data_IF_701303436023
#
_entry.id   IF_701303436023
#
_cell.length_a   1.000
_cell.length_b   1.000
_cell.length_c   1.000
_cell.angle_alpha   90.00
_cell.angle_beta   90.00
_cell.angle_gamma   90.00
#
_symmetry.space_group_name_H-M   'P 1'
#
loop_
_entity.id
_entity.type
_entity.pdbx_description
1 polymer ?
#
# COMPACT_ATOMS: atom_id res chain seq x y z
N UNK A 1 -3.08 -6.11 15.32
CA UNK A 1 -3.13 -6.39 14.25
C UNK A 1 -2.96 -5.86 13.22
N UNK A 2 -2.64 -6.24 12.11
CA UNK A 2 -1.95 -5.38 11.33
C UNK A 2 -2.29 -5.58 10.04
N UNK A 3 -3.14 -4.68 9.12
CA UNK A 3 -3.70 -5.06 7.58
C UNK A 3 -2.98 -4.53 6.51
N UNK A 4 -2.53 -5.55 6.19
CA UNK A 4 -1.88 -4.68 4.43
C UNK A 4 -2.50 -4.84 3.44
N UNK A 5 -3.09 -3.82 2.79
CA UNK A 5 -4.31 -3.14 1.77
C UNK A 5 -3.35 -3.38 0.51
N UNK A 6 -3.52 -4.12 -0.52
CA UNK A 6 -3.22 -4.31 -1.64
C UNK A 6 -4.35 -4.11 -3.05
N UNK A 7 -4.12 -2.89 -3.58
CA UNK A 7 -5.12 -3.11 -4.99
C UNK A 7 -4.41 -3.64 -5.63
N UNK A 8 -5.17 -4.20 -6.64
CA UNK A 8 -4.31 -5.52 -7.86
C UNK A 8 -5.36 -5.25 -9.25
N UNK A 9 -4.74 -4.53 -10.15
CA UNK A 9 -5.20 -4.76 -11.46
C UNK A 9 -4.30 -5.48 -12.64
N UNK A 10 -4.56 -6.43 -12.89
CA UNK A 10 -4.08 -6.91 -14.07
C UNK A 10 -2.05 -7.09 -13.64
N UNK A 11 -2.09 -8.07 -12.08
CA UNK A 11 -0.80 -8.10 -11.41
C UNK A 11 -0.38 -9.68 -11.27
N UNK A 12 -0.82 -10.36 -11.72
CA UNK A 12 -0.74 -11.71 -11.99
C UNK A 12 0.57 -11.98 -11.65
N UNK A 13 1.38 -11.61 -12.31
CA UNK A 13 3.19 -11.81 -12.77
C UNK A 13 3.71 -10.94 -11.44
N UNK A 14 3.02 -10.70 -10.32
CA UNK A 14 3.88 -9.93 -9.23
C UNK A 14 3.43 -10.51 -7.84
N UNK A 15 2.36 -11.40 -7.98
CA UNK A 15 1.46 -12.00 -6.83
C UNK A 15 2.35 -12.80 -5.81
N UNK A 16 3.25 -13.78 -6.40
CA UNK A 16 3.50 -14.86 -5.42
C UNK A 16 4.60 -14.39 -5.17
N UNK A 17 5.77 -13.30 -6.04
CA UNK A 17 7.18 -12.71 -5.24
C UNK A 17 6.12 -11.83 -3.97
N UNK A 18 5.24 -11.09 -4.21
CA UNK A 18 4.99 -9.91 -3.59
C UNK A 18 4.23 -10.71 -1.80
N UNK A 19 3.76 -12.04 -1.84
CA UNK A 19 3.30 -12.82 -1.01
C UNK A 19 4.17 -12.82 -0.17
N UNK A 20 5.53 -13.79 -0.91
CA UNK A 20 6.66 -14.26 -0.15
C UNK A 20 7.51 -12.98 0.61
N UNK A 21 7.43 -11.95 -0.06
CA UNK A 21 8.04 -10.78 0.45
C UNK A 21 7.67 -10.57 1.63
N UNK A 22 6.43 -10.14 1.82
CA UNK A 22 5.49 -9.57 2.44
C UNK A 22 5.19 -10.99 3.94
N UNK A 23 5.10 -12.24 3.44
CA UNK A 23 5.16 -13.29 4.57
C UNK A 23 6.31 -13.15 5.65
N UNK A 24 7.30 -12.92 4.65
CA UNK A 24 8.54 -12.78 5.14
C UNK A 24 9.36 -11.99 6.71
N UNK A 25 8.81 -10.88 5.92
CA UNK A 25 8.63 -9.74 6.67
C UNK A 25 8.14 -9.50 7.81
N UNK A 26 6.65 -9.71 7.78
CA UNK A 26 5.52 -10.18 8.45
C UNK A 26 5.87 -11.11 10.00
N UNK A 27 6.78 -11.98 9.66
CA UNK A 27 7.10 -13.21 10.51
C UNK A 27 7.96 -13.03 11.24
N UNK A 28 9.15 -12.09 10.16
CA UNK A 28 10.21 -11.42 11.32
C UNK A 28 9.73 -10.38 12.32
N UNK A 29 8.69 -9.84 11.79
CA UNK A 29 7.71 -9.00 13.18
C UNK A 29 7.37 -9.69 14.37
N UNK A 30 6.70 -10.38 14.03
CA UNK A 30 5.77 -11.36 14.92
C UNK A 30 4.40 -10.76 15.25
N UNK A 31 4.03 -9.96 14.37
CA UNK A 31 2.27 -9.28 14.88
C UNK A 31 1.93 -10.17 14.28
N UNK A 32 0.46 -10.24 14.56
CA UNK A 32 -0.92 -10.85 13.96
C UNK A 32 -0.77 -10.07 13.45
N UNK A 33 -1.36 -10.49 12.05
CA UNK A 33 -1.07 -9.52 10.39
C UNK A 33 -2.66 -10.47 9.75
N UNK A 34 -3.34 -9.60 8.57
CA UNK A 34 -3.32 -10.43 7.46
C UNK A 34 -3.55 -9.44 6.03
N UNK A 35 -3.62 -9.78 5.03
CA UNK A 35 -2.95 -9.33 3.94
C UNK A 35 -4.74 -9.24 2.88
N UNK A 36 -4.83 -8.09 2.82
CA UNK A 36 -6.46 -7.91 1.97
C UNK A 36 -6.31 -7.27 0.86
N UNK A 37 -6.34 -8.28 -0.09
CA UNK A 37 -6.18 -8.23 -1.56
C UNK A 37 -7.49 -7.27 -2.18
N UNK A 38 -7.43 -6.61 -3.26
CA UNK A 38 -8.44 -6.24 -3.92
C UNK A 38 -8.22 -6.36 -5.25
N UNK A 39 -9.02 -7.09 -5.71
CA UNK A 39 -9.23 -7.66 -7.40
C UNK A 39 -9.70 -6.15 -7.85
N UNK A 40 -9.13 -5.04 -8.72
CA UNK A 40 -10.35 -4.55 -9.13
C UNK A 40 -10.34 -4.17 -10.71
N UNK A 41 -11.33 -5.70 -10.74
CA UNK A 41 -11.47 -6.37 -12.49
C UNK A 41 -10.32 -6.51 -13.18
N UNK A 42 -9.55 -7.05 -12.67
CA UNK A 42 -8.75 -7.84 -13.73
C UNK A 42 -8.97 -8.72 -14.68
N UNK A 43 -7.75 -8.28 -15.52
CA UNK A 43 -8.64 -9.33 -16.88
C UNK A 43 -7.66 -10.60 -17.19
N UNK A 44 -6.04 -10.68 -16.41
CA UNK A 44 -5.39 -11.93 -16.17
C UNK A 44 -5.63 -12.70 -15.11
N UNK A 45 -4.91 -13.50 -15.00
CA UNK A 45 -5.09 -14.17 -14.17
C UNK A 45 -4.49 -13.92 -12.34
N UNK A 46 -4.81 -12.89 -12.27
CA UNK A 46 -4.84 -12.17 -11.06
C UNK A 46 -5.94 -12.91 -10.36
N UNK A 47 -6.79 -12.46 -10.02
CA UNK A 47 -8.12 -12.61 -8.83
C UNK A 47 -7.92 -14.57 -9.14
N UNK A 48 -7.63 -15.58 -10.13
CA UNK A 48 -7.40 -17.11 -9.84
C UNK A 48 -6.03 -17.11 -9.04
N UNK A 49 -4.66 -16.57 -9.15
CA UNK A 49 -4.35 -16.36 -8.22
C UNK A 49 -4.20 -16.37 -6.77
N UNK A 50 -5.17 -15.22 -6.89
CA UNK A 50 -5.47 -14.35 -5.42
C UNK A 50 -6.22 -15.66 -4.39
N UNK A 51 -7.70 -15.83 -5.47
CA UNK A 51 -8.18 -16.97 -4.49
C UNK A 51 -7.37 -18.73 -4.28
N UNK A 52 -6.09 -18.85 -5.31
CA UNK A 52 -5.27 -19.83 -4.86
C UNK A 52 -4.65 -19.71 -3.55
N UNK A 53 -4.43 -18.31 -3.10
CA UNK A 53 -3.67 -18.08 -1.81
C UNK A 53 -4.53 -17.75 -1.05
N UNK A 54 -5.60 -17.56 -1.15
CA UNK A 54 -6.41 -17.37 0.20
C UNK A 54 -6.72 -18.78 0.75
N UNK A 55 -6.45 -19.77 -0.43
CA UNK A 55 -7.15 -21.11 0.22
C UNK A 55 -5.28 -21.44 0.74
N UNK A 56 -4.56 -21.58 0.27
CA UNK A 56 -3.36 -21.48 1.17
C UNK A 56 -2.81 -21.48 2.75
N UNK A 57 -3.17 -19.90 2.72
CA UNK A 57 -3.08 -19.22 3.67
C UNK A 57 -4.38 -18.24 3.91
N UNK A 58 -4.59 -19.10 4.83
CA UNK A 58 -6.52 -18.06 5.42
C UNK A 58 -6.43 -16.35 5.86
N UNK A 59 -5.20 -15.67 6.47
CA UNK A 59 -4.67 -14.39 6.23
C UNK A 59 -4.90 -13.69 5.15
N UNK A 60 -4.58 -14.27 3.94
CA UNK A 60 -4.84 -13.67 2.56
C UNK A 60 -6.38 -13.66 2.37
N UNK A 61 -6.77 -12.55 2.49
CA UNK A 61 -8.69 -12.04 2.17
C UNK A 61 -8.55 -11.45 1.19
N UNK A 62 -9.27 -12.03 0.34
CA UNK A 62 -9.51 -11.50 -1.32
C UNK A 62 -11.31 -10.50 -1.67
N UNK A 63 -10.94 -9.40 -2.02
CA UNK A 63 -12.61 -8.71 -2.25
C UNK A 63 -11.87 -8.49 -4.24
N UNK A 64 -12.85 -8.99 -4.38
CA UNK A 64 -13.21 -8.79 -5.99
C UNK A 64 -14.39 -7.67 -6.07
N UNK A 65 -14.05 -6.41 -6.84
CA UNK A 65 -14.61 -6.15 -7.49
C UNK A 65 -15.03 -6.35 -8.48
N UNK A 66 -16.53 -6.02 -9.10
CA UNK A 66 -16.90 -6.43 -10.40
C UNK A 66 -17.15 -5.66 -11.79
N UNK A 67 -15.64 -4.81 -11.28
CA UNK A 67 -15.21 -3.98 -12.99
C UNK A 67 -14.11 -3.01 -12.12
N UNK A 68 -13.37 -2.46 -12.89
CA UNK A 68 -12.37 -1.60 -12.71
C UNK A 68 -12.97 -0.42 -12.13
N UNK A 69 -12.57 0.30 -10.79
CA UNK A 69 -13.65 1.90 -10.46
C UNK A 69 -12.01 2.40 -9.99
N UNK A 70 -10.85 2.26 -10.09
CA UNK A 70 -9.65 2.55 -9.86
C UNK A 70 -9.29 2.47 -8.62
N UNK A 71 -7.71 2.41 -8.33
CA UNK A 71 -6.46 2.34 -7.00
C UNK A 71 -7.49 3.17 -5.79
N UNK A 72 -7.62 4.08 -5.85
CA UNK A 72 -8.74 4.91 -4.48
C UNK A 72 -10.14 3.86 -4.24
N UNK A 73 -10.66 3.69 -5.36
CA UNK A 73 -11.74 3.02 -5.18
C UNK A 73 -11.32 1.62 -4.15
N UNK A 74 -10.63 0.91 -4.79
CA UNK A 74 -9.82 -0.26 -4.41
C UNK A 74 -9.44 0.07 -3.16
N UNK A 75 -8.55 0.51 -2.50
CA UNK A 75 -7.93 1.22 -1.16
C UNK A 75 -9.02 1.45 -0.79
N UNK A 76 -10.08 2.26 -0.42
CA UNK A 76 -11.29 2.60 -0.18
C UNK A 76 -12.02 0.97 0.56
N UNK A 77 -12.26 0.46 -0.56
CA UNK A 77 -12.61 -1.07 -0.04
C UNK A 77 -12.25 -1.83 0.72
N UNK A 78 -10.74 -1.55 0.42
CA UNK A 78 -9.62 -2.70 1.29
C UNK A 78 -9.65 -2.07 2.77
N UNK A 79 -9.50 -0.83 3.09
CA UNK A 79 -9.31 -0.08 3.87
C UNK A 79 -11.08 -0.37 4.92
N UNK A 80 -11.99 -0.30 4.16
CA UNK A 80 -13.26 -0.81 4.99
C UNK A 80 -13.39 -2.06 5.36
N UNK A 81 -12.63 -3.12 5.34
CA UNK A 81 -12.91 -4.45 5.47
C UNK A 81 -11.42 -4.68 6.31
N UNK A 82 -10.56 -4.09 6.44
CA UNK A 82 -9.45 -4.21 6.84
C UNK A 82 -9.78 -4.55 8.99
N UNK A 83 -9.48 -5.53 9.63
CA UNK A 83 -9.68 -5.69 11.24
C UNK A 83 -8.54 -5.55 11.61
N UNK A 84 -7.49 -5.12 11.24
CA UNK A 84 -6.10 -4.18 11.95
C UNK A 84 -6.36 -3.40 12.22
N UNK A 85 -5.65 -3.34 14.14
CA UNK A 85 -5.56 -1.84 14.56
C UNK A 85 -4.72 -0.72 13.77
N UNK A 86 -3.90 -1.00 12.50
CA UNK A 86 -2.95 -0.53 11.23
C UNK A 86 -3.13 -0.91 10.60
N UNK A 87 -3.32 -0.07 8.83
CA UNK A 87 -3.57 -0.28 8.13
C UNK A 87 -2.48 -0.12 7.24
N UNK A 88 -1.74 -0.83 6.22
CA UNK A 88 -0.90 -0.53 5.54
C UNK A 88 -0.72 -0.39 4.17
N UNK A 89 -1.24 0.68 3.37
CA UNK A 89 -1.42 0.34 1.43
C UNK A 89 -0.01 0.11 1.19
N UNK A 90 -0.26 -0.94 0.41
CA UNK A 90 1.09 -1.09 -0.65
C UNK A 90 0.71 -1.22 -1.83
N UNK A 91 1.62 -0.87 -2.48
CA UNK A 91 1.11 -1.37 -4.40
C UNK A 91 1.84 -3.12 -4.48
N UNK A 92 0.88 -3.51 -5.50
CA UNK A 92 1.17 -4.68 -5.98
C UNK A 92 2.35 -5.02 -6.61
N UNK A 93 2.84 -3.59 -7.44
CA UNK A 93 4.32 -3.80 -8.55
C UNK A 93 5.34 -3.98 -8.00
N UNK A 94 6.18 -4.22 -6.84
CA UNK A 94 7.09 -4.36 -6.14
C UNK A 94 8.15 -2.80 -6.26
N UNK A 95 7.09 -2.39 -6.82
CA UNK A 95 7.99 -0.74 -6.75
C UNK A 95 8.23 -0.26 -5.37
N UNK A 96 7.71 -0.18 -4.26
CA UNK A 96 7.81 -0.29 -3.14
C UNK A 96 8.22 -1.19 -2.00
N UNK A 97 9.49 -1.43 -1.47
CA UNK A 97 10.02 -2.82 -1.02
C UNK A 97 8.71 -2.99 0.41
N UNK A 98 8.35 -4.45 0.48
CA UNK A 98 7.80 -4.49 1.84
C UNK A 98 8.82 -4.48 2.86
N UNK A 99 10.15 -4.62 2.74
CA UNK A 99 10.99 -4.32 3.69
C UNK A 99 10.79 -3.26 4.82
N UNK A 100 10.19 -2.29 4.06
CA UNK A 100 9.74 -0.69 4.79
C UNK A 100 9.06 -0.97 5.81
N UNK A 101 7.90 -2.08 5.79
CA UNK A 101 6.77 -2.42 6.68
C UNK A 101 7.69 -2.63 8.31
N UNK A 102 8.63 -2.84 8.85
CA UNK A 102 9.32 -2.85 10.14
C UNK A 102 9.32 -1.60 11.07
N UNK A 103 9.72 -1.13 9.67
CA UNK A 103 9.92 0.73 10.07
C UNK A 103 9.22 1.40 10.27
N UNK A 104 7.70 0.89 9.56
CA UNK A 104 6.46 1.94 9.87
C UNK A 104 5.82 1.32 11.02
N UNK A 105 5.90 0.22 10.97
CA UNK A 105 5.27 -0.49 12.37
C UNK A 105 5.95 -0.11 13.65
N UNK A 106 7.30 0.16 13.75
CA UNK A 106 7.88 0.91 15.04
C UNK A 106 7.56 2.44 15.34
N UNK A 107 7.38 3.06 14.40
CA UNK A 107 6.63 4.44 14.60
C UNK A 107 5.14 4.25 14.87
N UNK A 108 4.11 3.40 14.33
CA UNK A 108 2.70 2.72 15.02
C UNK A 108 3.24 2.87 16.58
N UNK A 109 3.93 2.11 16.68
CA UNK A 109 3.90 1.53 18.24
C UNK A 109 4.61 2.89 19.06
N UNK A 110 5.44 3.62 18.34
CA UNK A 110 5.68 5.02 19.24
C UNK A 110 4.89 5.84 19.28
N UNK A 111 3.64 5.57 19.29
CA UNK A 111 2.14 6.15 18.91
C UNK A 111 1.72 7.50 17.96
N UNK A 112 2.36 7.06 16.89
CA UNK A 112 2.12 7.93 15.42
C UNK A 112 0.45 7.34 14.64
N UNK A 113 -0.35 8.25 14.68
CA UNK A 113 -1.54 7.93 14.13
C UNK A 113 -1.24 8.13 13.21
N UNK A 114 -0.34 8.88 12.07
CA UNK A 114 -0.49 8.55 10.52
C UNK A 114 1.71 8.42 10.32
N UNK A 115 1.83 7.52 9.63
CA UNK A 115 3.40 7.27 9.58
C UNK A 115 3.75 7.52 7.41
N UNK A 116 4.15 8.24 7.00
CA UNK A 116 4.27 8.79 6.28
C UNK A 116 6.04 7.92 5.58
N UNK A 117 5.89 7.12 4.46
CA UNK A 117 7.10 6.71 4.11
C UNK A 117 7.59 7.92 2.89
N UNK A 118 8.85 8.91 2.99
CA UNK A 118 8.86 9.99 2.01
C UNK A 118 10.26 8.76 1.23
N UNK A 119 10.13 9.39 -0.18
CA UNK A 119 11.46 8.56 -1.39
C UNK A 119 12.49 9.27 -1.07
N UNK A 120 13.47 9.50 -0.64
CA UNK A 120 14.96 10.35 -0.52
C UNK A 120 15.12 10.32 -1.86
N UNK A 121 15.24 9.47 -2.94
CA UNK A 121 15.54 9.84 -4.27
C UNK A 121 15.06 8.70 -5.13
N UNK A 122 14.62 8.89 -6.49
CA UNK A 122 14.00 7.93 -7.20
C UNK A 122 15.82 7.93 -8.29
N UNK A 123 16.07 6.99 -8.33
CA UNK A 123 17.33 6.84 -9.23
C UNK A 123 17.05 6.96 -10.82
N UNK A 124 17.13 7.53 -11.45
CA UNK A 124 16.93 7.84 -12.83
C UNK A 124 16.02 9.27 -13.27
N UNK A 125 15.30 9.81 -11.91
CA UNK A 125 14.72 11.24 -12.46
C UNK A 125 15.12 12.43 -12.78
N UNK A 126 14.93 12.72 -14.21
CA UNK A 126 15.89 13.74 -14.87
C UNK A 126 15.47 15.14 -13.76
N UNK A 127 16.43 16.21 -14.03
CA UNK A 127 16.82 16.96 -13.13
C UNK A 127 15.34 18.15 -13.48
N UNK A 128 15.46 18.40 -14.58
CA UNK A 128 13.90 18.80 -15.06
C UNK A 128 12.80 18.31 -14.92
N UNK A 129 12.38 17.01 -14.25
CA UNK A 129 11.11 16.50 -13.34
C UNK A 129 11.12 17.06 -12.26
N UNK A 130 12.29 17.30 -11.62
CA UNK A 130 12.44 17.72 -9.65
C UNK A 130 12.10 19.42 -9.92
N UNK A 131 13.09 19.99 -10.86
CA UNK A 131 12.44 21.02 -10.85
C UNK A 131 11.21 22.09 -11.21
N UNK A 132 10.31 21.18 -11.87
CA UNK A 132 8.68 21.06 -12.48
C UNK A 132 7.97 20.64 -11.63
N UNK A 133 8.53 19.42 -10.60
CA UNK A 133 7.59 19.22 -9.42
C UNK A 133 7.78 20.06 -7.77
N UNK A 134 8.80 20.67 -7.88
CA UNK A 134 9.10 21.30 -6.75
C UNK A 134 8.31 23.14 -6.99
N UNK A 135 8.28 23.45 -8.59
CA UNK A 135 7.86 24.31 -8.91
C UNK A 135 6.20 24.30 -8.47
N UNK A 136 5.63 23.26 -8.94
CA UNK A 136 4.19 22.86 -8.46
C UNK A 136 4.21 22.80 -7.36
N UNK A 137 4.18 22.10 -6.36
CA UNK A 137 3.95 22.15 -5.02
C UNK A 137 4.20 23.52 -4.36
N UNK A 138 4.85 24.37 -4.65
CA UNK A 138 5.22 25.55 -4.36
C UNK A 138 4.13 26.81 -4.75
N UNK A 139 3.74 25.90 -5.60
CA UNK A 139 2.51 27.05 -6.44
C UNK A 139 1.03 26.79 -5.69
N UNK A 140 0.73 25.25 -5.43
CA UNK A 140 0.04 24.58 -4.27
C UNK A 140 -0.35 25.09 -3.09
N UNK A 141 1.17 24.85 -2.49
CA UNK A 141 1.30 25.03 -1.23
C UNK A 141 0.89 26.99 -0.99
N UNK A 142 0.94 27.76 -1.57
CA UNK A 142 0.61 28.88 -1.71
C UNK A 142 -0.82 29.25 -2.01
N UNK A 143 -1.67 28.58 -2.73
CA UNK A 143 -3.00 28.54 -2.65
C UNK A 143 -3.39 27.89 -2.06
N UNK A 144 -3.10 26.69 -1.38
CA UNK A 144 -3.92 26.29 -0.25
C UNK A 144 -3.45 26.45 1.26
N UNK A 145 -4.40 26.18 2.31
CA UNK A 145 -4.96 26.85 3.51
C UNK A 145 -4.24 25.24 4.16
N UNK A 146 -3.60 24.40 3.49
CA UNK A 146 -3.30 23.36 4.39
C UNK A 146 -1.87 23.11 3.70
N UNK A 147 -1.12 23.09 4.76
CA UNK A 147 0.46 22.56 4.40
C UNK A 147 0.62 20.91 3.35
N UNK A 148 0.97 21.13 2.00
CA UNK A 148 0.98 19.31 1.10
C UNK A 148 2.67 19.03 1.36
N UNK A 149 3.17 18.13 2.37
CA UNK A 149 4.42 18.00 2.02
C UNK A 149 4.87 17.43 0.71
N UNK A 150 5.87 18.14 0.33
CA UNK A 150 6.17 17.69 -1.12
C UNK A 150 7.23 15.87 -1.16
N UNK A 151 7.01 15.34 -2.28
CA UNK A 151 7.44 14.27 -2.65
C UNK A 151 6.62 13.09 -1.54
N UNK A 152 5.78 13.12 -0.76
CA UNK A 152 4.79 11.85 -0.55
C UNK A 152 4.61 10.74 -1.54
N UNK A 153 4.99 9.29 -1.18
CA UNK A 153 4.46 9.06 -2.29
C UNK A 153 3.22 8.27 -1.10
N UNK A 154 2.44 6.74 -2.03
CA UNK A 154 1.35 6.67 -1.82
C UNK A 154 1.10 6.02 -0.02
N UNK A 155 2.77 5.59 0.05
CA UNK A 155 2.48 4.99 1.45
C UNK A 155 2.30 5.93 2.66
N UNK A 156 1.14 5.26 3.07
CA UNK A 156 0.20 5.81 4.14
C UNK A 156 -0.12 4.92 5.17
N UNK A 157 0.17 5.16 6.20
CA UNK A 157 -0.26 4.12 7.32
C UNK A 157 -1.15 4.56 8.33
N UNK A 158 -2.33 4.10 8.21
CA UNK A 158 -3.39 5.00 9.22
C UNK A 158 -4.34 4.33 9.99
N UNK A 159 -4.24 4.46 10.95
CA UNK A 159 -4.93 3.93 12.09
C UNK A 159 -6.72 3.87 12.24
N UNK A 160 -6.69 2.96 12.10
CA UNK A 160 -8.43 2.90 12.39
C UNK A 160 -9.30 3.18 13.60
N UNK A 161 -9.57 4.36 13.69
CA UNK A 161 -10.10 4.35 14.76
C UNK A 161 -11.92 4.28 14.49
N UNK A 162 -12.35 3.20 15.16
CA UNK A 162 -13.31 2.67 15.44
C UNK A 162 -14.25 3.92 16.46
#
# INVERSE_FOLDING_TARGET
MISIIIPCHNESENLSALYTRISTVMEQIGEPWEMVCINDGSKDDTLAQLLALHREDPRVVVIDLSRNFGKEAALTAGLDHARGDCALPLDADLQDPPEIIPELVAKWKEGYDVVNAVRLSRDGESWFKRASAHAFYRVINRMSDVEIPADTGDFRNSQLSL
#
